data_IF_958908600371
#
_entry.id   IF_958908600371
#
_cell.length_a   1.000
_cell.length_b   1.000
_cell.length_c   1.000
_cell.angle_alpha   90.00
_cell.angle_beta   90.00
_cell.angle_gamma   90.00
#
_symmetry.space_group_name_H-M   'P 1'
#
loop_
_entity.id
_entity.type
_entity.pdbx_description
1 polymer ?
#
# COMPACT_ATOMS: atom_id res chain seq x y z
N UNK A 1 -11.40 -28.58 -21.74
CA UNK A 1 -10.62 -30.15 -21.50
C UNK A 1 -9.54 -30.03 -22.73
N UNK A 2 -9.38 -29.41 -23.27
CA UNK A 2 -8.22 -29.21 -25.03
C UNK A 2 -7.35 -30.13 -24.82
N UNK A 3 -8.35 -31.50 -25.36
CA UNK A 3 -7.87 -32.78 -25.18
C UNK A 3 -7.14 -32.99 -26.71
N UNK A 4 -5.80 -33.51 -27.04
CA UNK A 4 -5.21 -33.49 -27.90
C UNK A 4 -5.86 -34.28 -29.17
N UNK A 5 -5.84 -33.69 -30.62
CA UNK A 5 -6.43 -34.12 -31.97
C UNK A 5 -6.16 -36.02 -31.74
N UNK A 6 -4.85 -36.47 -31.35
CA UNK A 6 -4.58 -38.22 -31.12
C UNK A 6 -5.30 -38.92 -30.11
N UNK A 7 -5.67 -38.19 -29.30
CA UNK A 7 -6.56 -38.66 -28.21
C UNK A 7 -8.20 -38.79 -29.21
N UNK A 8 -8.65 -37.88 -29.39
CA UNK A 8 -9.78 -38.07 -30.06
C UNK A 8 -10.05 -38.77 -31.14
N UNK A 9 -8.92 -38.94 -31.80
CA UNK A 9 -8.90 -39.52 -32.97
C UNK A 9 -9.56 -41.22 -32.70
N UNK A 10 -8.88 -41.72 -31.61
CA UNK A 10 -9.27 -43.11 -30.79
C UNK A 10 -10.81 -43.59 -30.92
N UNK A 11 -11.98 -42.41 -30.93
CA UNK A 11 -12.61 -42.48 -30.17
C UNK A 11 -13.73 -41.90 -31.45
N UNK A 12 -13.16 -42.06 -32.77
CA UNK A 12 -13.81 -40.85 -33.76
C UNK A 12 -15.02 -41.85 -34.33
N UNK A 13 -15.02 -43.33 -34.25
CA UNK A 13 -15.48 -44.70 -34.93
C UNK A 13 -17.00 -44.09 -33.67
N UNK A 14 -16.46 -44.22 -32.65
CA UNK A 14 -18.07 -43.95 -31.24
C UNK A 14 -18.72 -42.59 -31.74
N UNK A 15 -17.55 -41.71 -32.04
CA UNK A 15 -18.46 -39.70 -32.37
C UNK A 15 -18.82 -40.15 -33.35
N UNK A 16 -18.66 -40.67 -34.38
CA UNK A 16 -19.19 -40.87 -35.74
C UNK A 16 -20.43 -41.55 -35.53
N UNK A 17 -20.85 -42.30 -35.03
CA UNK A 17 -22.24 -42.88 -34.72
C UNK A 17 -22.96 -41.92 -34.07
N UNK A 18 -23.09 -41.12 -33.32
CA UNK A 18 -23.82 -40.22 -32.70
C UNK A 18 -24.04 -39.42 -33.74
N UNK A 19 -23.68 -39.25 -34.98
CA UNK A 19 -24.59 -38.25 -36.18
C UNK A 19 -25.21 -39.23 -37.45
N UNK A 20 -25.35 -40.51 -36.79
CA UNK A 20 -26.11 -42.02 -37.68
C UNK A 20 -27.05 -42.32 -37.40
N UNK A 21 -28.22 -42.29 -37.71
CA UNK A 21 -29.37 -42.73 -37.49
C UNK A 21 -29.52 -44.29 -37.72
N UNK A 22 -30.19 -44.59 -36.15
CA UNK A 22 -30.32 -45.91 -36.35
C UNK A 22 -30.23 -47.02 -37.39
N UNK A 23 -31.00 -46.55 -38.05
CA UNK A 23 -31.59 -47.54 -39.84
C UNK A 23 -30.05 -47.75 -40.46
N UNK A 24 -29.40 -46.81 -40.07
CA UNK A 24 -28.27 -47.12 -41.22
C UNK A 24 -26.24 -47.51 -40.07
N UNK A 25 -26.77 -48.07 -38.95
CA UNK A 25 -26.00 -48.82 -38.52
C UNK A 25 -26.27 -50.39 -38.87
N UNK A 26 -25.64 -50.70 -40.24
CA UNK A 26 -25.50 -51.66 -40.53
C UNK A 26 -24.06 -52.98 -40.82
N UNK A 27 -23.18 -52.06 -40.54
CA UNK A 27 -21.91 -53.09 -40.37
C UNK A 27 -21.67 -53.42 -38.92
N UNK A 28 -21.84 -55.11 -39.03
CA UNK A 28 -21.09 -55.74 -37.98
C UNK A 28 -20.24 -55.58 -37.37
N UNK A 29 -19.59 -55.76 -36.02
CA UNK A 29 -18.71 -54.89 -35.14
C UNK A 29 -18.61 -53.33 -34.92
N UNK A 30 -19.70 -52.79 -35.29
CA UNK A 30 -19.75 -51.26 -35.11
C UNK A 30 -19.87 -51.23 -33.63
N UNK A 31 -20.41 -51.85 -32.56
CA UNK A 31 -20.63 -51.33 -31.20
C UNK A 31 -20.32 -52.82 -30.76
N UNK A 32 -19.04 -53.35 -30.31
CA UNK A 32 -18.47 -53.85 -29.93
C UNK A 32 -18.87 -54.33 -28.40
N UNK A 33 -19.11 -55.04 -27.73
CA UNK A 33 -18.55 -54.80 -26.28
C UNK A 33 -17.80 -54.35 -25.98
N UNK A 34 -16.27 -54.73 -26.12
CA UNK A 34 -15.13 -53.71 -25.93
C UNK A 34 -15.33 -52.79 -26.21
N UNK A 35 -15.66 -52.21 -27.61
CA UNK A 35 -15.76 -50.81 -27.66
C UNK A 35 -16.61 -49.81 -26.62
N UNK A 36 -17.30 -50.32 -25.46
CA UNK A 36 -18.27 -50.00 -25.23
C UNK A 36 -17.51 -49.71 -23.99
N UNK A 37 -16.90 -51.00 -23.69
CA UNK A 37 -16.00 -51.04 -22.00
C UNK A 37 -15.26 -49.94 -22.64
N UNK A 38 -14.38 -49.73 -23.36
CA UNK A 38 -13.67 -48.78 -23.51
C UNK A 38 -13.68 -47.60 -23.61
N UNK A 39 -15.36 -47.06 -24.13
CA UNK A 39 -15.79 -45.64 -24.10
C UNK A 39 -15.83 -45.76 -23.01
N UNK A 40 -16.87 -46.31 -21.73
CA UNK A 40 -17.29 -46.29 -20.06
C UNK A 40 -15.79 -45.84 -19.85
N UNK A 41 -14.98 -46.44 -19.86
CA UNK A 41 -13.46 -46.19 -18.82
C UNK A 41 -13.07 -45.38 -19.52
N UNK A 42 -12.75 -44.69 -20.76
CA UNK A 42 -12.63 -43.42 -21.07
C UNK A 42 -13.72 -42.27 -20.59
N UNK A 43 -14.32 -42.36 -20.64
CA UNK A 43 -15.32 -41.24 -19.81
C UNK A 43 -15.18 -41.00 -18.46
N UNK A 44 -14.80 -42.34 -17.91
CA UNK A 44 -14.74 -42.47 -15.90
C UNK A 44 -13.49 -41.82 -16.31
N UNK A 45 -12.20 -41.77 -17.19
CA UNK A 45 -10.87 -41.21 -16.75
C UNK A 45 -11.14 -39.67 -17.16
N UNK A 46 -12.03 -39.24 -18.05
CA UNK A 46 -12.50 -38.16 -18.20
C UNK A 46 -13.11 -37.21 -17.24
N UNK A 47 -13.86 -37.65 -16.38
CA UNK A 47 -14.76 -37.02 -15.19
C UNK A 47 -13.30 -36.92 -14.15
N UNK A 48 -12.50 -37.97 -14.20
CA UNK A 48 -11.84 -37.79 -12.71
C UNK A 48 -10.73 -36.69 -13.32
N UNK A 49 -10.60 -36.79 -14.36
CA UNK A 49 -9.40 -35.53 -15.15
C UNK A 49 -10.28 -33.97 -14.92
N UNK A 50 -11.45 -34.11 -15.48
CA UNK A 50 -12.24 -32.91 -15.02
C UNK A 50 -12.46 -32.14 -13.84
N UNK A 51 -12.57 -33.37 -12.74
CA UNK A 51 -12.71 -32.90 -11.20
C UNK A 51 -11.47 -32.41 -10.95
N UNK A 52 -10.13 -33.65 -11.48
CA UNK A 52 -8.91 -33.16 -10.98
C UNK A 52 -8.30 -31.63 -11.51
N UNK A 53 -9.11 -30.95 -12.67
CA UNK A 53 -8.83 -29.86 -13.59
C UNK A 53 -9.68 -28.47 -12.80
N UNK A 54 -11.02 -28.88 -12.29
CA UNK A 54 -11.60 -27.62 -11.63
C UNK A 54 -11.22 -27.64 -9.97
N UNK A 55 -10.39 -28.72 -9.03
CA UNK A 55 -10.15 -28.58 -8.27
C UNK A 55 -8.71 -27.87 -8.23
N UNK A 56 -7.45 -28.00 -9.15
CA UNK A 56 -6.78 -27.04 -9.36
C UNK A 56 -7.30 -25.20 -9.58
N UNK A 57 -8.06 -25.27 -10.67
CA UNK A 57 -8.93 -24.51 -10.69
C UNK A 57 -9.38 -23.54 -9.83
N UNK A 58 -9.59 -23.92 -9.06
CA UNK A 58 -10.55 -23.33 -7.61
C UNK A 58 -9.08 -22.97 -7.01
N UNK A 59 -8.35 -23.77 -6.83
CA UNK A 59 -7.25 -23.12 -5.78
C UNK A 59 -6.26 -21.83 -6.82
N UNK A 60 -6.58 -21.78 -7.93
CA UNK A 60 -5.83 -20.93 -8.28
C UNK A 60 -6.58 -19.58 -7.97
N UNK A 61 -8.03 -19.78 -8.42
CA UNK A 61 -9.35 -19.19 -7.99
C UNK A 61 -9.42 -17.85 -6.71
N UNK A 62 -8.88 -19.14 -5.52
CA UNK A 62 -8.65 -18.80 -4.05
C UNK A 62 -7.07 -17.70 -3.72
N UNK A 63 -6.48 -18.29 -4.72
CA UNK A 63 -5.00 -17.56 -4.48
C UNK A 63 -5.23 -15.87 -5.35
N UNK A 64 -6.36 -15.95 -6.34
CA UNK A 64 -6.25 -14.73 -6.82
C UNK A 64 -7.26 -13.70 -5.75
N UNK A 65 -7.96 -14.10 -5.26
CA UNK A 65 -8.92 -13.53 -4.52
C UNK A 65 -8.07 -12.49 -3.01
N UNK A 66 -7.48 -14.03 -2.42
CA UNK A 66 -6.91 -13.41 -1.42
C UNK A 66 -5.56 -12.78 -1.64
N UNK A 67 -5.01 -12.64 -2.84
CA UNK A 67 -4.20 -11.56 -3.55
C UNK A 67 -4.66 -9.96 -3.49
N UNK A 68 -6.11 -10.13 -4.00
CA UNK A 68 -6.92 -8.84 -4.38
C UNK A 68 -7.46 -8.37 -2.91
N UNK A 69 -7.68 -9.20 -1.80
CA UNK A 69 -7.93 -8.78 -0.85
C UNK A 69 -7.00 -8.20 -0.02
N UNK A 70 -5.77 -8.61 -0.05
CA UNK A 70 -4.24 -7.97 0.76
C UNK A 70 -4.13 -6.95 -0.16
N UNK A 71 -3.86 -6.75 -1.57
CA UNK A 71 -3.55 -5.66 -1.83
C UNK A 71 -4.37 -4.35 -2.23
N UNK A 72 -5.80 -5.13 -1.51
CA UNK A 72 -6.83 -3.96 -0.94
C UNK A 72 -6.85 -3.63 0.52
N UNK A 73 -6.15 -4.15 1.44
CA UNK A 73 -5.84 -4.20 2.60
C UNK A 73 -7.78 -4.51 3.12
N UNK A 74 -8.27 -5.52 2.61
CA UNK A 74 -9.94 -6.26 2.85
C UNK A 74 -9.39 -6.97 4.05
N UNK A 75 -10.40 -7.91 4.85
CA UNK A 75 -10.15 -9.04 5.47
C UNK A 75 -9.91 -10.13 4.04
N UNK A 76 -8.86 -11.43 5.40
CA UNK A 76 -8.94 -12.24 3.86
C UNK A 76 -9.82 -13.15 4.34
N UNK A 77 -10.93 -14.36 3.45
CA UNK A 77 -11.08 -15.36 3.87
C UNK A 77 -10.41 -16.62 4.68
N UNK A 78 -10.81 -16.65 5.53
CA UNK A 78 -9.94 -17.70 6.91
C UNK A 78 -9.65 -18.98 5.88
N UNK A 79 -8.45 -19.42 6.35
CA UNK A 79 -7.42 -20.54 5.42
C UNK A 79 -8.39 -21.92 6.26
N UNK A 80 -9.23 -21.68 7.37
CA UNK A 80 -10.08 -22.95 7.87
C UNK A 80 -11.17 -23.29 7.38
N UNK A 81 -12.10 -22.24 6.59
CA UNK A 81 -13.20 -22.32 6.03
C UNK A 81 -12.52 -22.57 4.20
N UNK A 82 -11.37 -22.00 4.09
CA UNK A 82 -11.50 -23.04 3.09
C UNK A 82 -10.83 -24.16 2.49
N UNK A 83 -10.03 -24.56 3.95
CA UNK A 83 -9.59 -26.50 4.14
C UNK A 83 -10.84 -27.34 4.11
N UNK A 84 -12.03 -27.02 4.78
CA UNK A 84 -13.38 -27.37 4.83
C UNK A 84 -14.30 -27.64 3.42
N UNK A 85 -13.91 -26.63 2.79
CA UNK A 85 -14.60 -26.57 1.20
C UNK A 85 -13.43 -26.92 0.47
N UNK A 86 -12.30 -27.52 0.80
CA UNK A 86 -11.95 -28.50 0.26
C UNK A 86 -12.30 -29.76 0.46
N UNK A 87 -12.39 -30.17 2.02
CA UNK A 87 -13.22 -31.20 2.16
C UNK A 87 -14.12 -31.57 1.23
N UNK A 88 -15.14 -30.69 1.57
CA UNK A 88 -16.28 -31.10 0.69
C UNK A 88 -16.63 -31.32 -0.86
N UNK A 89 -15.30 -30.70 -1.47
CA UNK A 89 -14.97 -31.13 -2.47
C UNK A 89 -14.53 -32.42 -2.50
N UNK A 90 -13.70 -32.80 -1.97
CA UNK A 90 -13.08 -34.40 -1.92
C UNK A 90 -14.00 -35.34 -1.69
N UNK A 91 -15.07 -35.21 -0.94
CA UNK A 91 -16.05 -36.24 -0.41
C UNK A 91 -17.41 -36.16 -1.81
N UNK A 92 -16.99 -34.90 -2.83
CA UNK A 92 -18.16 -35.23 -4.20
C UNK A 92 -19.67 -34.72 -3.35
N UNK A 93 -19.57 -34.02 -2.45
CA UNK A 93 -21.16 -33.71 -1.95
C UNK A 93 -21.21 -32.17 -2.73
N UNK A 94 -20.54 -31.62 -3.40
CA UNK A 94 -20.32 -30.35 -3.70
C UNK A 94 -20.55 -30.82 -5.10
N UNK A 95 -21.31 -30.06 -5.93
CA UNK A 95 -21.07 -29.56 -7.39
C UNK A 95 -19.79 -28.88 -7.44
N UNK A 96 -18.76 -29.35 -8.54
CA UNK A 96 -17.86 -28.69 -8.89
C UNK A 96 -17.91 -27.00 -9.82
N UNK A 97 -18.72 -27.11 -10.98
CA UNK A 97 -18.74 -26.14 -11.14
C UNK A 97 -19.88 -25.19 -10.55
N UNK A 98 -20.69 -25.50 -9.89
CA UNK A 98 -21.30 -24.57 -8.87
C UNK A 98 -20.38 -23.60 -8.13
N UNK A 99 -19.46 -24.72 -7.18
CA UNK A 99 -18.88 -23.70 -6.31
C UNK A 99 -17.97 -22.94 -7.61
N UNK A 100 -16.98 -23.53 -8.90
CA UNK A 100 -16.18 -22.27 -9.45
C UNK A 100 -17.17 -21.47 -9.72
N UNK A 101 -18.07 -21.20 -9.78
CA UNK A 101 -18.65 -20.40 -10.14
C UNK A 101 -19.63 -19.05 -8.81
N UNK A 102 -19.64 -19.75 -7.78
CA UNK A 102 -19.40 -19.24 -6.66
C UNK A 102 -17.82 -18.05 -6.29
N UNK A 103 -17.08 -19.03 -6.86
CA UNK A 103 -15.34 -18.21 -6.13
C UNK A 103 -15.25 -17.18 -7.54
N UNK A 104 -15.58 -17.28 -8.42
CA UNK A 104 -15.63 -16.39 -9.38
C UNK A 104 -16.70 -15.14 -9.36
N UNK A 105 -18.06 -15.73 -8.51
CA UNK A 105 -18.48 -13.95 -8.17
C UNK A 105 -17.97 -13.60 -6.70
N UNK A 106 -17.46 -14.36 -6.21
CA UNK A 106 -16.51 -13.44 -5.21
C UNK A 106 -15.43 -12.82 -5.39
N UNK A 107 -14.77 -13.22 -6.47
CA UNK A 107 -13.66 -12.83 -6.76
C UNK A 107 -14.04 -11.44 -7.49
N UNK A 108 -15.45 -11.16 -8.34
CA UNK A 108 -15.84 -10.34 -8.95
C UNK A 108 -16.52 -8.68 -7.89
N UNK A 109 -17.27 -9.48 -7.22
CA UNK A 109 -17.11 -9.39 -5.99
C UNK A 109 -15.99 -7.80 -5.00
N UNK A 110 -14.96 -8.66 -4.88
CA UNK A 110 -14.18 -8.11 -4.19
C UNK A 110 -12.70 -7.22 -5.38
N UNK A 111 -13.54 -7.40 -6.42
CA UNK A 111 -12.63 -6.39 -7.38
C UNK A 111 -13.59 -5.37 -7.63
N UNK A 112 -14.80 -5.18 -7.46
CA UNK A 112 -15.53 -4.36 -7.10
C UNK A 112 -15.47 -3.60 -6.28
N UNK A 113 -15.14 -4.29 -4.98
CA UNK A 113 -14.55 -3.41 -3.48
C UNK A 113 -13.47 -2.89 -3.03
N UNK A 114 -12.94 -3.57 -4.16
CA UNK A 114 -11.32 -3.02 -4.44
C UNK A 114 -11.15 -1.93 -5.31
N UNK A 115 -12.36 -1.89 -5.97
CA UNK A 115 -11.98 -0.66 -6.98
C UNK A 115 -12.60 0.44 -6.43
N UNK A 116 -13.61 0.53 -5.34
CA UNK A 116 -14.43 1.43 -4.65
C UNK A 116 -13.48 1.74 -3.82
N UNK A 117 -12.67 1.14 -2.99
CA UNK A 117 -12.03 1.96 -1.66
C UNK A 117 -10.56 2.38 -2.22
N UNK A 118 -10.31 2.08 -3.41
CA UNK A 118 -9.33 2.48 -3.81
C UNK A 118 -9.34 3.71 -3.74
N UNK A 119 -9.91 4.98 -3.76
CA UNK A 119 -9.87 6.34 -4.25
C UNK A 119 -9.29 6.76 -2.24
N UNK A 120 -9.87 6.00 -1.46
CA UNK A 120 -9.63 6.23 -0.14
C UNK A 120 -8.12 5.62 -0.03
N UNK A 121 -7.43 4.53 -0.77
CA UNK A 121 -6.39 3.74 -0.50
C UNK A 121 -5.48 4.46 -0.65
N UNK A 122 -5.81 5.72 -1.91
CA UNK A 122 -4.36 6.47 -1.98
C UNK A 122 -4.10 7.71 -1.09
N UNK A 123 -5.10 7.76 -0.36
CA UNK A 123 -5.06 8.93 0.14
C UNK A 123 -4.28 8.43 1.54
N UNK A 124 -4.87 6.92 2.15
CA UNK A 124 -4.25 6.36 3.16
C UNK A 124 -2.90 6.38 2.75
N UNK A 125 -2.00 6.04 1.66
CA UNK A 125 -0.97 6.24 1.00
C UNK A 125 -0.30 7.61 1.67
N UNK A 126 -0.63 8.32 0.66
CA UNK A 126 -0.38 9.85 0.97
C UNK A 126 -0.06 10.58 2.19
N UNK A 127 -0.94 9.66 3.33
CA UNK A 127 -0.81 10.19 4.60
C UNK A 127 -0.03 9.37 5.36
N UNK A 128 0.14 7.69 5.16
CA UNK A 128 1.83 7.56 5.84
C UNK A 128 2.74 8.08 5.61
N UNK A 129 2.87 8.35 4.23
CA UNK A 129 4.39 8.97 3.30
C UNK A 129 4.44 10.95 4.34
N UNK A 130 3.23 10.77 4.52
CA UNK A 130 3.38 12.76 5.09
C UNK A 130 3.83 12.41 6.41
N UNK A 131 3.24 11.31 7.07
CA UNK A 131 3.46 11.02 8.59
C UNK A 131 4.80 10.30 8.78
N UNK A 132 5.59 9.77 8.06
CA UNK A 132 6.98 9.69 8.18
C UNK A 132 7.89 10.46 7.77
N UNK A 133 7.30 11.52 6.86
CA UNK A 133 8.35 12.55 6.61
C UNK A 133 7.95 13.88 7.86
N UNK A 134 7.03 13.84 8.21
CA UNK A 134 6.63 14.60 9.97
C UNK A 134 7.93 13.58 10.88
N UNK A 135 7.75 12.20 11.24
CA UNK A 135 8.66 11.54 11.91
C UNK A 135 10.06 12.06 11.54
N UNK A 136 10.84 11.93 10.34
CA UNK A 136 11.39 12.47 10.02
C UNK A 136 12.44 13.69 10.49
N UNK A 137 11.67 14.60 10.35
CA UNK A 137 11.47 16.09 10.19
C UNK A 137 11.60 16.62 11.69
N UNK A 138 10.99 15.54 12.93
CA UNK A 138 11.09 15.69 14.41
C UNK A 138 12.49 15.11 14.60
N UNK A 139 12.78 13.81 14.32
CA UNK A 139 14.15 13.66 14.65
C UNK A 139 15.32 14.37 14.32
N UNK A 140 15.10 15.16 12.68
CA UNK A 140 16.26 15.99 12.41
C UNK A 140 15.84 17.66 13.43
N UNK A 141 15.28 17.44 13.99
CA UNK A 141 14.45 18.65 14.64
C UNK A 141 15.46 18.82 16.23
N UNK A 142 15.38 17.56 17.05
CA UNK A 142 16.02 17.23 18.08
C UNK A 142 17.25 17.16 18.03
N UNK A 143 18.19 17.02 16.63
CA UNK A 143 19.40 16.70 16.03
C UNK A 143 20.37 18.38 16.22
N UNK A 144 21.03 17.99 17.80
CA UNK A 144 21.67 19.86 17.77
C UNK A 144 22.94 19.36 17.08
N UNK A 145 22.99 19.08 15.83
CA UNK A 145 24.68 18.93 15.06
C UNK A 145 23.89 19.68 13.94
N UNK A 146 22.58 19.67 13.61
CA UNK A 146 21.54 19.84 12.53
C UNK A 146 22.24 21.00 11.67
N UNK A 147 22.76 22.34 12.20
CA UNK A 147 23.51 23.30 11.62
C UNK A 147 24.92 22.80 11.84
N UNK A 148 25.62 21.82 11.92
CA UNK A 148 27.02 21.40 11.14
C UNK A 148 27.35 22.11 9.88
N UNK A 149 28.38 22.12 9.72
CA UNK A 149 29.09 23.04 8.32
C UNK A 149 29.29 21.18 7.76
N UNK A 150 28.64 20.48 7.74
CA UNK A 150 28.83 18.93 6.83
C UNK A 150 28.57 18.97 5.69
N UNK A 151 28.95 18.29 4.84
CA UNK A 151 29.06 18.08 3.09
C UNK A 151 27.70 17.29 3.26
N UNK A 152 26.69 17.84 2.96
CA UNK A 152 25.26 17.34 3.18
C UNK A 152 24.27 18.02 3.40
N UNK A 153 25.03 19.36 4.36
CA UNK A 153 23.92 19.66 5.49
C UNK A 153 22.72 20.86 4.65
N UNK A 154 23.08 21.14 3.64
CA UNK A 154 22.48 22.30 3.14
C UNK A 154 21.19 21.26 2.28
N UNK A 155 21.12 20.20 2.08
CA UNK A 155 20.21 18.93 1.47
C UNK A 155 19.50 18.62 2.49
N UNK A 156 19.50 17.99 3.70
CA UNK A 156 18.90 17.83 4.59
C UNK A 156 18.11 18.96 5.04
N UNK A 157 18.99 20.45 5.04
CA UNK A 157 17.36 21.63 5.47
C UNK A 157 16.71 22.05 4.49
N UNK A 158 17.01 21.89 3.09
CA UNK A 158 16.34 21.68 2.05
C UNK A 158 14.75 20.69 2.35
N UNK A 159 15.60 19.34 2.33
CA UNK A 159 14.28 18.50 2.62
C UNK A 159 13.87 18.63 4.02
N UNK A 160 14.19 19.17 4.81
CA UNK A 160 13.26 20.13 6.61
C UNK A 160 12.44 20.88 6.10
N UNK A 161 13.38 21.91 5.54
CA UNK A 161 11.47 22.49 4.12
C UNK A 161 10.38 21.97 3.55
N UNK A 162 10.96 21.53 2.89
CA UNK A 162 9.76 20.52 1.97
C UNK A 162 8.71 19.61 2.60
N UNK A 163 9.26 19.00 3.89
CA UNK A 163 9.12 18.36 5.36
C UNK A 163 8.20 19.14 5.94
N UNK A 164 8.33 20.65 6.00
CA UNK A 164 7.32 20.94 7.19
C UNK A 164 6.22 21.63 6.26
N UNK A 165 6.12 21.72 4.68
CA UNK A 165 5.13 22.24 3.64
C UNK A 165 4.28 20.97 3.80
N UNK A 166 4.85 19.88 3.79
CA UNK A 166 4.08 18.45 3.87
C UNK A 166 3.01 18.26 5.05
N UNK A 167 3.59 18.63 6.64
CA UNK A 167 3.63 18.35 7.70
C UNK A 167 2.15 19.59 7.95
N UNK A 168 2.58 20.12 7.21
CA UNK A 168 1.28 21.45 7.54
C UNK A 168 0.03 21.02 6.45
N UNK A 169 -0.08 20.08 5.97
CA UNK A 169 -0.76 19.95 4.69
C UNK A 169 -1.63 18.61 5.69
N UNK A 170 -1.03 18.10 6.55
CA UNK A 170 -1.55 16.68 7.23
C UNK A 170 -3.13 16.70 7.72
N UNK A 171 -2.97 17.93 8.77
CA UNK A 171 -4.91 18.09 9.15
C UNK A 171 -5.51 17.90 8.41
N UNK A 172 -5.49 18.54 7.25
CA UNK A 172 -6.10 18.72 5.89
C UNK A 172 -6.48 17.52 5.35
N UNK A 173 -5.14 16.95 5.24
CA UNK A 173 -5.74 15.34 4.60
C UNK A 173 -6.11 14.37 5.30
N UNK A 174 -6.48 14.47 6.31
CA UNK A 174 -7.00 13.66 7.75
C UNK A 174 -8.22 14.14 7.86
N UNK A 175 -8.78 15.31 7.26
CA UNK A 175 -10.41 15.20 7.75
C UNK A 175 -10.52 15.02 6.33
N UNK A 176 -9.84 15.28 5.31
CA UNK A 176 -10.65 14.61 4.17
C UNK A 176 -10.53 13.00 4.00
N UNK A 177 -9.51 12.25 4.39
CA UNK A 177 -9.55 11.08 4.82
C UNK A 177 -10.84 10.62 5.71
N UNK A 178 -11.02 10.93 7.05
CA UNK A 178 -12.22 11.29 7.70
C UNK A 178 -13.11 11.16 7.03
N UNK A 179 -13.74 12.65 6.55
CA UNK A 179 -15.31 12.74 5.77
C UNK A 179 -15.23 11.50 4.39
N UNK A 180 -14.37 11.04 3.93
CA UNK A 180 -14.70 9.96 2.65
C UNK A 180 -14.87 8.73 3.45
N UNK A 181 -13.92 8.76 4.50
CA UNK A 181 -14.25 6.96 5.01
C UNK A 181 -15.52 7.04 5.67
N UNK A 182 -16.33 8.09 6.48
CA UNK A 182 -17.50 7.83 6.28
C UNK A 182 -18.93 7.78 5.78
N UNK A 183 -18.39 8.51 4.67
CA UNK A 183 -19.22 8.91 3.17
C UNK A 183 -19.27 7.69 2.99
N UNK A 184 -18.19 6.89 2.65
CA UNK A 184 -18.27 5.09 2.00
C UNK A 184 -18.97 4.51 3.15
N UNK A 185 -18.34 4.58 4.20
CA UNK A 185 -19.35 3.29 5.63
C UNK A 185 -20.78 3.58 5.50
N UNK A 186 -21.05 4.74 5.48
CA UNK A 186 -22.54 5.25 4.93
C UNK A 186 -23.68 4.89 3.87
N UNK A 187 -22.69 4.53 2.92
CA UNK A 187 -23.45 4.52 1.65
C UNK A 187 -23.38 2.58 1.65
N UNK A 188 -22.17 2.20 2.23
CA UNK A 188 -22.13 0.30 2.16
C UNK A 188 -22.79 -0.14 3.52
N UNK A 189 -22.66 0.80 4.49
CA UNK A 189 -23.24 0.44 5.67
C UNK A 189 -22.37 -0.63 6.57
N UNK A 190 -21.01 -0.40 6.12
CA UNK A 190 -20.04 -1.39 6.72
C UNK A 190 -19.34 -0.67 7.11
N UNK A 191 -18.14 -1.11 8.37
CA UNK A 191 -17.15 0.03 8.41
C UNK A 191 -15.94 -0.91 7.56
N UNK A 192 -14.99 0.44 7.39
CA UNK A 192 -13.98 0.78 6.76
C UNK A 192 -12.67 -0.21 7.77
N UNK A 193 -12.57 -1.18 6.89
CA UNK A 193 -11.85 -2.07 7.50
C UNK A 193 -9.99 -1.61 6.93
N UNK A 194 -9.14 -1.63 7.62
CA UNK A 194 -7.56 -1.42 7.08
C UNK A 194 -7.06 -2.36 7.54
N UNK A 195 -6.64 -2.97 7.10
CA UNK A 195 -5.69 -4.38 7.58
C UNK A 195 -6.36 -5.04 9.18
N UNK A 196 -8.01 -5.01 9.08
CA UNK A 196 -8.87 -5.73 10.44
C UNK A 196 -8.89 -4.40 11.62
N UNK A 197 -8.15 -2.96 10.84
CA UNK A 197 -8.57 -2.18 11.67
C UNK A 197 -9.34 -1.29 11.34
N UNK A 198 -10.41 -0.46 12.15
CA UNK A 198 -11.48 0.52 11.53
C UNK A 198 -10.20 1.41 11.43
N UNK A 199 -10.43 1.75 9.70
CA UNK A 199 -9.56 3.18 9.71
C UNK A 199 -10.09 4.62 10.22
N UNK A 200 -10.84 4.69 11.17
CA UNK A 200 -12.10 5.81 10.85
C UNK A 200 -11.17 5.48 12.69
N UNK A 201 -11.47 5.06 13.27
CA UNK A 201 -10.23 4.85 14.41
C UNK A 201 -8.78 5.16 14.76
N UNK A 202 -8.02 4.54 13.76
CA UNK A 202 -6.51 4.91 13.40
C UNK A 202 -6.76 6.58 13.29
N UNK A 203 -7.27 7.23 12.54
CA UNK A 203 -7.43 8.44 12.30
C UNK A 203 -7.57 9.36 13.14
N UNK A 204 -8.75 9.09 14.07
CA UNK A 204 -9.28 9.67 15.48
C UNK A 204 -7.92 9.99 16.28
N UNK A 205 -7.32 8.52 16.66
CA UNK A 205 -6.35 8.58 17.85
C UNK A 205 -5.13 9.38 17.43
N UNK A 206 -5.06 9.07 15.76
CA UNK A 206 -3.45 10.11 15.17
C UNK A 206 -3.64 11.42 15.76
N UNK A 207 -5.32 11.86 15.53
CA UNK A 207 -5.24 13.16 15.62
C UNK A 207 -5.32 13.71 17.25
N UNK A 208 -5.93 12.99 18.29
CA UNK A 208 -5.44 13.24 19.26
C UNK A 208 -4.21 12.88 19.69
N UNK A 209 -2.97 12.43 18.90
CA UNK A 209 -1.37 12.45 19.56
C UNK A 209 -1.47 13.62 19.25
N UNK A 210 -1.32 13.79 17.65
CA UNK A 210 -0.89 14.96 17.31
C UNK A 210 -1.27 16.25 18.19
N UNK A 211 -2.82 16.74 18.70
CA UNK A 211 -3.06 17.32 19.53
C UNK A 211 -2.11 17.50 20.77
N UNK A 212 -2.23 16.47 21.44
CA UNK A 212 -1.21 16.04 22.61
C UNK A 212 0.40 16.66 22.49
N UNK A 213 0.19 16.65 21.57
CA UNK A 213 2.27 16.56 20.93
C UNK A 213 2.55 18.41 20.98
N UNK A 214 1.36 18.92 20.01
CA UNK A 214 1.22 20.29 20.00
C UNK A 214 1.24 21.29 21.64
N UNK A 215 0.01 20.65 22.13
CA UNK A 215 -0.45 21.16 23.48
C UNK A 215 1.27 21.21 24.56
N UNK A 216 1.66 19.70 24.43
CA UNK A 216 2.99 19.85 25.54
C UNK A 216 4.17 20.73 24.28
N UNK A 217 4.35 20.92 23.31
CA UNK A 217 4.87 22.06 22.65
C UNK A 217 4.88 23.02 23.28
N UNK A 218 3.02 23.50 23.42
CA UNK A 218 2.92 25.14 24.10
C UNK A 218 3.23 25.03 25.81
N UNK A 219 3.03 24.07 26.44
CA UNK A 219 3.32 24.07 27.73
C UNK A 219 5.05 24.24 28.13
N UNK A 220 6.29 23.79 27.18
CA UNK A 220 6.77 23.78 27.18
C UNK A 220 7.27 25.00 26.53
N UNK A 221 6.81 25.86 26.11
CA UNK A 221 7.03 27.27 25.25
C UNK A 221 6.72 28.04 27.10
N UNK A 222 5.46 28.03 27.49
CA UNK A 222 5.20 28.50 28.51
C UNK A 222 5.97 28.33 29.67
N UNK A 223 6.38 27.71 30.13
CA UNK A 223 7.12 27.07 31.05
C UNK A 223 9.05 27.74 31.15
N UNK A 224 8.90 28.25 29.78
CA UNK A 224 10.13 28.39 29.53
C UNK A 224 9.97 30.16 29.53
N UNK A 225 9.05 30.79 28.92
CA UNK A 225 8.54 31.85 29.09
C UNK A 225 8.28 32.97 30.88
N UNK A 226 7.90 32.00 31.64
CA UNK A 226 8.13 31.94 32.87
C UNK A 226 9.33 31.45 34.00
N UNK A 227 10.52 31.30 33.37
CA UNK A 227 11.73 30.89 33.93
C UNK A 227 12.12 32.13 32.83
N UNK A 228 11.94 32.67 31.97
CA UNK A 228 13.02 33.71 31.59
C UNK A 228 12.00 35.13 32.09
N UNK A 229 11.06 35.02 33.24
CA UNK A 229 10.11 36.24 33.67
C UNK A 229 10.78 36.19 35.25
N UNK A 230 11.10 35.30 35.82
CA UNK A 230 12.02 35.00 36.99
C UNK A 230 12.91 36.39 36.60
N UNK A 231 13.00 37.61 37.62
CA UNK A 231 14.24 37.93 37.51
C UNK A 231 15.61 37.85 38.23
N UNK A 232 16.22 37.76 37.18
CA UNK A 232 17.63 37.23 37.56
C UNK A 232 18.10 39.03 38.42
N UNK A 233 17.42 38.96 39.71
CA UNK A 233 17.83 40.05 41.01
C UNK A 233 19.31 39.35 40.82
N UNK A 234 20.24 39.58 40.71
CA UNK A 234 21.87 40.23 40.69
C UNK A 234 22.86 39.86 39.66
N UNK A 235 23.20 40.97 39.47
CA UNK A 235 24.82 40.74 39.36
C UNK A 235 25.39 40.74 38.10
N UNK A 236 25.20 42.07 37.15
CA UNK A 236 25.97 42.03 36.16
C UNK A 236 26.37 43.58 35.57
N UNK A 237 27.20 44.09 36.24
CA UNK A 237 28.89 44.77 36.55
C UNK A 237 29.20 44.31 35.73
N UNK A 238 30.02 44.55 34.58
CA UNK A 238 30.61 44.70 33.44
C UNK A 238 30.76 43.44 32.36
N UNK A 239 29.84 44.20 31.12
CA UNK A 239 30.09 44.15 29.72
C UNK A 239 30.12 45.46 29.35
N UNK A 240 31.41 46.39 29.20
CA UNK A 240 31.69 47.45 28.36
C UNK A 240 31.52 47.15 26.68
N UNK A 241 30.70 47.90 26.30
CA UNK A 241 30.22 47.52 24.74
C UNK A 241 30.94 48.53 24.14
N UNK A 242 32.19 48.08 23.40
CA UNK A 242 33.02 49.04 22.33
C UNK A 242 32.17 49.32 21.65
N UNK A 243 31.97 51.02 21.60
CA UNK A 243 30.91 51.93 20.36
C UNK A 243 31.93 51.91 19.31
N UNK A 244 32.17 51.90 18.08
CA UNK A 244 32.70 51.90 17.06
C UNK A 244 31.93 52.72 16.01
N UNK A 245 31.65 53.83 16.36
CA UNK A 245 31.09 55.12 16.07
C UNK A 245 32.32 55.13 13.99
N UNK A 246 31.60 55.24 12.83
CA UNK A 246 32.18 55.65 12.07
C UNK A 246 30.76 56.34 11.07
N UNK A 247 31.59 57.92 11.89
CA UNK A 247 30.12 58.63 10.64
C UNK A 247 30.41 58.72 9.60
N UNK A 248 29.34 58.27 8.65
CA UNK A 248 29.27 58.66 7.03
C UNK A 248 27.59 59.53 6.87
N UNK A 249 28.17 60.92 6.76
CA UNK A 249 27.03 61.72 6.52
C UNK A 249 26.37 61.32 5.42
N UNK A 250 24.74 61.19 5.42
CA UNK A 250 23.63 61.38 4.43
C UNK A 250 23.63 62.17 3.84
N UNK A 251 23.67 62.79 2.65
CA UNK A 251 22.98 63.78 1.82
C UNK A 251 22.14 63.46 1.06
N UNK A 252 21.12 64.07 0.75
CA UNK A 252 19.66 63.75 -0.20
C UNK A 252 19.36 64.35 -1.45
N UNK A 253 19.39 63.35 -2.16
CA UNK A 253 18.19 63.81 -3.33
C UNK A 253 18.21 64.20 -3.99
N UNK A 254 17.88 64.40 -5.07
CA UNK A 254 16.76 64.84 -6.14
C UNK A 254 17.18 64.10 -7.74
N UNK A 255 16.47 63.86 -8.31
CA UNK A 255 15.45 64.30 -9.51
C UNK A 255 15.82 63.49 -11.42
N UNK A 256 15.56 62.75 -11.83
CA UNK A 256 14.92 62.44 -13.29
C UNK A 256 15.77 62.47 -14.37
N UNK A 257 15.26 60.90 -14.72
CA UNK A 257 13.82 60.58 -15.24
C UNK A 257 14.21 59.50 -16.19
N UNK A 258 13.06 58.33 -16.62
CA UNK A 258 12.94 58.13 -18.10
C UNK A 258 13.17 56.91 -18.54
N UNK A 259 13.02 55.94 -18.86
CA UNK A 259 12.29 54.69 -19.78
C UNK A 259 13.09 54.17 -20.30
N UNK A 260 12.78 52.68 -20.26
CA UNK A 260 13.03 51.86 -21.62
C UNK A 260 14.25 50.74 -21.39
N UNK A 261 13.46 50.07 -21.78
CA UNK A 261 13.99 48.33 -22.60
C UNK A 261 15.71 48.23 -22.83
N UNK A 262 15.26 46.93 -22.81
CA UNK A 262 16.23 45.25 -22.84
C UNK A 262 17.55 45.82 -24.01
N UNK A 263 18.43 45.01 -24.07
CA UNK A 263 19.39 45.04 -24.93
C UNK A 263 19.34 43.94 -26.05
N UNK A 264 18.96 44.12 -27.13
CA UNK A 264 19.39 43.40 -28.07
C UNK A 264 20.58 43.81 -29.20
N UNK A 265 20.77 42.57 -29.07
CA UNK A 265 22.34 42.17 -29.74
C UNK A 265 23.24 43.12 -30.42
N UNK A 266 24.80 42.67 -30.45
CA UNK A 266 25.76 43.10 -31.04
C UNK A 266 26.66 41.89 -31.36
N UNK A 267 26.51 41.56 -32.46
CA UNK A 267 28.13 40.31 -33.03
C UNK A 267 29.40 40.90 -33.00
N UNK A 268 30.51 39.83 -32.40
CA UNK A 268 31.27 40.29 -33.55
C UNK A 268 31.55 38.42 -33.78
N UNK A 269 32.32 38.69 -35.35
CA UNK A 269 32.93 36.91 -36.05
C UNK A 269 34.35 37.36 -35.72
N UNK A 270 35.03 36.13 -36.34
CA UNK A 270 35.85 35.83 -36.99
C UNK A 270 36.95 34.84 -35.94
N UNK A 271 37.60 33.95 -36.75
CA UNK A 271 37.34 33.13 -38.22
C UNK A 271 38.42 31.80 -37.97
N UNK A 272 37.29 30.76 -38.74
CA UNK A 272 38.22 29.82 -39.38
C UNK A 272 39.71 28.91 -39.06
N UNK A 273 39.57 27.73 -38.91
CA UNK A 273 40.31 26.96 -39.16
C UNK A 273 39.72 25.59 -39.15
N UNK A 274 40.00 24.52 -40.55
CA UNK A 274 39.38 23.83 -40.95
C UNK A 274 39.52 22.16 -41.06
N UNK A 275 38.80 21.41 -41.01
CA UNK A 275 39.14 19.97 -41.39
C UNK A 275 38.19 18.78 -40.24
N UNK A 276 37.38 18.56 -40.75
CA UNK A 276 36.87 17.44 -41.75
C UNK A 276 36.26 15.97 -41.96
N UNK A 277 35.05 15.79 -42.20
CA UNK A 277 34.51 14.33 -42.38
C UNK A 277 33.72 13.85 -41.29
N UNK A 278 32.33 14.01 -41.29
CA UNK A 278 31.50 12.77 -41.55
C UNK A 278 31.68 11.40 -42.63
N UNK A 279 30.96 10.63 -42.69
CA UNK A 279 29.68 9.99 -42.31
C UNK A 279 29.80 8.44 -42.00
N UNK A 280 28.91 7.66 -41.28
CA UNK A 280 27.71 6.51 -41.54
C UNK A 280 27.02 5.63 -40.36
N UNK A 281 26.23 5.08 -40.93
CA UNK A 281 24.89 4.69 -40.36
C UNK A 281 25.30 3.32 -39.14
N UNK A 282 24.42 2.83 -38.44
CA UNK A 282 23.75 1.72 -37.92
C UNK A 282 24.35 0.53 -37.32
N UNK A 283 23.80 -0.47 -37.14
CA UNK A 283 23.52 -0.66 -35.54
C UNK A 283 23.73 -1.84 -34.67
N UNK A 284 23.04 -1.89 -33.60
CA UNK A 284 22.96 -3.37 -32.63
C UNK A 284 24.02 -3.23 -31.28
N UNK A 285 22.84 -3.48 -30.44
CA UNK A 285 23.28 -4.19 -29.46
C UNK A 285 24.14 -5.06 -28.41
N UNK A 286 23.59 -4.44 -27.00
CA UNK A 286 23.78 -5.49 -25.88
C UNK A 286 24.84 -5.46 -24.95
N UNK A 287 25.10 -5.04 -24.02
CA UNK A 287 25.71 -5.55 -22.62
C UNK A 287 24.52 -5.39 -21.63
N UNK A 288 24.21 -6.26 -21.00
CA UNK A 288 23.51 -6.22 -19.74
C UNK A 288 24.52 -5.48 -18.13
N UNK A 289 24.01 -4.64 -17.64
CA UNK A 289 24.15 -4.49 -16.46
C UNK A 289 23.62 -4.62 -15.20
N UNK A 290 23.15 -6.00 -14.88
CA UNK A 290 22.16 -6.79 -13.44
C UNK A 290 22.78 -5.78 -12.43
N UNK A 291 21.86 -4.45 -11.91
CA UNK A 291 22.12 -4.45 -10.46
C UNK A 291 20.41 -4.35 -10.17
N UNK A 292 20.24 -5.27 -9.50
CA UNK A 292 19.71 -5.97 -8.07
C UNK A 292 19.48 -5.05 -6.84
N UNK A 293 18.84 -3.96 -6.89
CA UNK A 293 18.47 -3.41 -5.75
C UNK A 293 17.22 -4.02 -4.99
N UNK A 294 17.66 -4.91 -3.99
CA UNK A 294 16.64 -5.20 -3.20
C UNK A 294 15.73 -4.34 -2.52
N UNK A 295 14.36 -4.60 -2.93
CA UNK A 295 12.95 -4.41 -2.06
C UNK A 295 13.10 -5.10 -1.45
N UNK A 296 13.70 -5.04 -0.06
CA UNK A 296 13.28 -5.23 1.45
C UNK A 296 12.56 -4.54 2.27
N UNK A 297 11.12 -4.53 1.65
CA UNK A 297 10.50 -4.68 3.29
C UNK A 297 10.53 -3.18 4.04
N UNK A 298 9.57 -1.95 3.48
CA UNK A 298 8.95 -1.05 4.00
C UNK A 298 7.30 -1.50 4.73
N UNK A 299 7.17 -2.62 4.82
CA UNK A 299 5.86 -3.11 5.14
C UNK A 299 5.78 -3.52 6.85
N UNK A 300 7.07 -3.31 7.68
CA UNK A 300 7.03 -2.83 9.12
C UNK A 300 6.93 -1.83 9.92
N UNK A 301 6.68 -0.63 9.31
CA UNK A 301 6.60 0.38 10.77
C UNK A 301 4.79 0.83 10.91
N UNK A 302 3.88 0.15 10.03
CA UNK A 302 2.26 0.33 10.96
C UNK A 302 2.38 -0.91 11.84
N UNK A 303 2.88 -2.14 11.94
CA UNK A 303 2.81 -3.13 12.79
C UNK A 303 3.64 -3.36 13.95
N UNK A 304 4.76 -2.06 14.25
CA UNK A 304 5.74 -2.42 15.22
C UNK A 304 6.04 -1.17 16.25
N UNK A 305 4.81 -0.34 16.18
CA UNK A 305 5.20 0.83 17.02
C UNK A 305 3.21 1.10 17.60
N UNK A 306 3.76 0.60 18.93
CA UNK A 306 2.88 1.01 20.08
C UNK A 306 1.38 0.76 20.24
N UNK A 307 0.49 -0.64 19.44
CA UNK A 307 -0.83 -0.77 19.69
C UNK A 307 -0.40 -2.16 19.77
N UNK A 308 -0.48 -2.07 21.30
CA UNK A 308 -0.38 -3.38 22.21
C UNK A 308 -1.49 -3.30 22.49
N UNK A 309 -2.83 -4.21 22.31
CA UNK A 309 -4.03 -3.94 23.31
C UNK A 309 -3.93 -4.85 24.25
N UNK A 310 -3.88 -4.71 25.14
CA UNK A 310 -4.01 -5.30 26.38
C UNK A 310 -5.46 -5.24 27.22
N UNK A 311 -6.75 -5.87 26.67
CA UNK A 311 -7.69 -5.59 27.18
C UNK A 311 -7.73 -6.28 29.05
N UNK A 312 -8.14 -4.75 29.48
CA UNK A 312 -8.21 -4.73 30.88
C UNK A 312 -9.63 -5.69 31.39
N UNK A 313 -9.50 -6.62 32.09
CA UNK A 313 -9.59 -7.61 32.93
C UNK A 313 -10.18 -6.59 34.00
N UNK A 314 -11.57 -6.89 34.25
CA UNK A 314 -12.52 -6.06 35.30
C UNK A 314 -11.91 -6.98 36.38
N UNK A 315 -11.41 -5.13 37.19
CA UNK A 315 -11.39 -5.76 38.80
C UNK A 315 -12.84 -5.73 39.61
N UNK A 316 -13.14 -7.35 39.64
CA UNK A 316 -14.08 -8.02 40.59
C UNK A 316 -13.19 -8.00 41.77
N UNK A 317 -14.31 -7.17 42.63
CA UNK A 317 -13.98 -7.26 44.25
C UNK A 317 -14.28 -8.48 44.59
N UNK A 318 -13.15 -8.81 45.32
CA UNK A 318 -13.10 -9.54 46.61
C UNK A 318 -14.38 -9.90 47.73
N UNK A 319 -14.96 -10.83 47.41
CA UNK A 319 -15.74 -11.57 49.17
C UNK A 319 -16.11 -12.69 48.91
N UNK A 320 -15.49 -13.25 49.76
CA UNK A 320 -15.40 -14.04 51.10
C UNK A 320 -15.77 -16.08 50.51
N UNK A 321 -14.68 -16.74 51.05
CA UNK A 321 -14.43 -18.06 50.85
C UNK A 321 -15.85 -18.50 52.11
N UNK A 322 -16.23 -19.60 51.05
CA UNK A 322 -17.09 -21.11 51.42
C UNK A 322 -16.07 -21.93 52.25
N UNK A 323 -16.40 -22.07 53.35
CA UNK A 323 -16.07 -23.33 54.07
C UNK A 323 -15.20 -24.54 53.84
N UNK A 324 -14.84 -25.04 55.33
CA UNK A 324 -14.46 -26.58 55.41
C UNK A 324 -12.88 -26.91 55.13
N UNK A 325 -12.41 -27.93 56.13
CA UNK A 325 -13.63 -29.07 57.40
C UNK A 325 -12.39 -28.80 58.73
N UNK A 326 -13.39 -29.40 59.47
CA UNK A 326 -12.94 -30.51 60.64
C UNK A 326 -13.78 -31.67 60.78
N UNK A 327 -13.19 -32.76 61.00
CA UNK A 327 -12.94 -34.10 61.70
C UNK A 327 -11.81 -34.38 62.55
N UNK A 328 -11.78 -35.21 63.36
CA UNK A 328 -13.25 -36.04 64.35
C UNK A 328 -13.79 -35.02 65.49
#
# INVERSE_FOLDING_TARGET
>A
MDTPQKDRARFSNVTALISLSSKDISTPGSLTLDIIQQAETEVRRLDQLKASKMKELFLRKQVDLEEICKRSHMEIPSRLEMESIMKLMNSGEIDHADLLTSMNKQITQAQEEASSRKAIMEKVEKWILARDEELWLEEYSRDDNRYSVSRGAHKNLRRAERARVMVNKIPALVDMLIAKTKSWEEERKKPFLYDEVPLFAMLEEYNLLRKERDEEKQRQREMKKVQNQVPVGQENLFVLRPSTSSKRLSDRSLNGGFNNATPVNKKSSLGIQQLGSTPINTPQQSISFLKKSKKEDHRKILSRSRFAFHPGDDSASVVSSFSGPFSP
#
